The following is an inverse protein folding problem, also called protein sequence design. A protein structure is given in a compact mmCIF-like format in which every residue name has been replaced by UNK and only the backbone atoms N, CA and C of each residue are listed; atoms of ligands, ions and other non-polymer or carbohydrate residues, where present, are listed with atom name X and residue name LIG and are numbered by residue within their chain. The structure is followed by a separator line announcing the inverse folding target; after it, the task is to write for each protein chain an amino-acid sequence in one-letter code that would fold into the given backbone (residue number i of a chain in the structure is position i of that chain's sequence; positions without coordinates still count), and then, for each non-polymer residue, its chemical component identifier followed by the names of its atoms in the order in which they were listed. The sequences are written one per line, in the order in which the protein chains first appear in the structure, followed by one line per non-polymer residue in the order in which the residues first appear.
data_IF_857972273346
#
_entry.id   IF_857972273346
#
_cell.length_a   1.000
_cell.length_b   1.000
_cell.length_c   1.000
_cell.angle_alpha   90.00
_cell.angle_beta   90.00
_cell.angle_gamma   90.00
#
_symmetry.space_group_name_H-M   'P 1'
#
loop_
_entity.id
_entity.type
_entity.pdbx_description
1 polymer ?
#
# COMPACT_ATOMS: atom_id res chain seq x y z
N UNK A 1 71.10 -1.55 -27.78
CA UNK A 1 71.09 -1.64 -29.00
C UNK A 1 70.18 -3.61 -28.47
N UNK A 2 69.12 -3.30 -29.12
CA UNK A 2 68.06 -4.62 -28.62
C UNK A 2 68.87 -5.65 -29.86
N UNK A 3 68.91 -6.72 -29.78
CA UNK A 3 69.85 -7.76 -30.46
C UNK A 3 68.49 -7.96 -31.72
N UNK A 4 69.39 -8.26 -32.67
CA UNK A 4 68.16 -8.58 -33.79
C UNK A 4 67.92 -9.89 -33.86
N UNK A 5 68.57 -10.85 -33.02
CA UNK A 5 67.51 -12.00 -32.88
C UNK A 5 66.24 -11.65 -31.85
N UNK A 6 66.27 -10.79 -31.12
CA UNK A 6 64.71 -10.64 -30.27
C UNK A 6 64.22 -9.82 -31.31
N UNK A 7 64.18 -9.07 -31.78
CA UNK A 7 63.44 -8.28 -32.95
C UNK A 7 62.88 -9.44 -33.81
N UNK A 8 63.32 -10.33 -34.42
CA UNK A 8 63.09 -11.63 -35.31
C UNK A 8 62.22 -12.80 -34.40
N UNK A 9 62.29 -12.39 -33.26
CA UNK A 9 61.45 -13.97 -32.46
C UNK A 9 60.08 -12.74 -32.03
N UNK A 10 60.00 -11.64 -31.80
CA UNK A 10 59.25 -10.56 -31.57
C UNK A 10 57.97 -10.91 -32.77
N UNK A 11 58.69 -10.72 -34.19
CA UNK A 11 57.85 -10.50 -35.72
C UNK A 11 57.89 -12.06 -35.54
N UNK A 12 58.04 -12.97 -35.52
CA UNK A 12 58.18 -14.43 -35.91
C UNK A 12 56.58 -14.86 -34.76
N UNK A 13 56.36 -14.53 -33.57
CA UNK A 13 55.98 -14.86 -32.45
C UNK A 13 54.21 -14.25 -33.21
N UNK A 14 54.31 -13.05 -33.69
CA UNK A 14 52.79 -12.58 -33.94
C UNK A 14 52.49 -12.53 -35.26
N UNK A 15 53.92 -12.39 -36.36
CA UNK A 15 52.95 -12.81 -37.85
C UNK A 15 53.73 -13.96 -38.26
N UNK A 16 54.00 -14.95 -37.63
CA UNK A 16 54.85 -16.42 -38.37
C UNK A 16 56.34 -16.02 -38.35
N UNK A 17 57.19 -17.18 -38.56
CA UNK A 17 59.07 -17.60 -38.38
C UNK A 17 58.70 -17.51 -39.74
N UNK A 18 58.81 -17.48 -40.76
CA UNK A 18 58.76 -17.41 -42.85
C UNK A 18 59.21 -15.94 -42.93
N UNK A 19 58.83 -14.93 -42.25
CA UNK A 19 58.80 -13.45 -43.28
C UNK A 19 60.37 -12.74 -42.88
N UNK A 20 60.76 -12.16 -43.09
CA UNK A 20 62.19 -11.76 -43.21
C UNK A 20 62.05 -9.76 -42.48
N UNK A 21 63.00 -9.81 -42.07
CA UNK A 21 62.93 -8.64 -41.12
C UNK A 21 63.03 -7.09 -42.28
N UNK A 22 62.02 -6.53 -42.40
CA UNK A 22 61.73 -5.34 -43.22
C UNK A 22 60.60 -4.58 -42.78
N UNK A 23 60.78 -2.82 -43.09
CA UNK A 23 59.72 -1.94 -42.81
C UNK A 23 58.53 -2.43 -43.51
N UNK A 24 58.04 -3.18 -44.24
CA UNK A 24 56.84 -3.64 -44.36
C UNK A 24 56.39 -4.80 -43.07
N UNK A 25 56.81 -5.60 -42.82
CA UNK A 25 56.86 -6.23 -41.89
C UNK A 25 56.65 -6.25 -40.54
N UNK A 26 57.32 -4.65 -40.22
CA UNK A 26 56.62 -4.19 -38.84
C UNK A 26 55.59 -2.88 -39.31
N UNK A 27 55.20 -2.99 -40.48
CA UNK A 27 54.10 -1.79 -40.23
C UNK A 27 52.60 -2.49 -40.32
N UNK A 28 52.82 -4.35 -40.83
CA UNK A 28 52.20 -5.17 -40.66
C UNK A 28 52.00 -5.77 -39.15
N UNK A 29 53.08 -5.75 -38.54
CA UNK A 29 53.09 -6.13 -37.06
C UNK A 29 52.11 -4.65 -35.92
N UNK A 30 52.56 -3.61 -36.62
CA UNK A 30 52.15 -2.62 -36.02
C UNK A 30 50.14 -2.39 -36.17
N UNK A 31 50.09 -2.43 -37.66
CA UNK A 31 48.27 -2.96 -37.65
C UNK A 31 47.57 -3.84 -36.90
N UNK A 32 48.34 -5.16 -36.90
CA UNK A 32 47.92 -6.05 -36.27
C UNK A 32 47.55 -6.11 -34.82
N UNK A 33 48.62 -5.29 -34.21
CA UNK A 33 48.44 -5.12 -32.62
C UNK A 33 47.67 -3.70 -32.73
N UNK A 34 47.33 -2.59 -33.00
CA UNK A 34 46.61 -1.62 -33.20
C UNK A 34 45.24 -2.53 -33.38
N UNK A 35 44.74 -3.25 -34.38
CA UNK A 35 43.63 -4.16 -33.82
C UNK A 35 43.23 -4.86 -33.04
N UNK A 36 44.54 -5.92 -32.38
CA UNK A 36 44.63 -6.26 -31.25
C UNK A 36 43.90 -5.27 -29.63
N UNK A 37 44.73 -4.18 -29.89
CA UNK A 37 44.35 -2.86 -28.47
C UNK A 37 43.33 -2.14 -29.11
N UNK A 38 42.42 -2.41 -30.25
CA UNK A 38 41.21 -1.87 -30.17
C UNK A 38 40.35 -3.06 -29.63
N UNK A 39 40.26 -4.70 -30.16
CA UNK A 39 39.58 -5.88 -29.94
C UNK A 39 39.83 -5.62 -28.46
N UNK A 40 40.98 -5.46 -27.62
CA UNK A 40 40.60 -5.87 -26.31
C UNK A 40 39.86 -4.68 -25.43
N UNK A 41 40.01 -3.33 -25.58
CA UNK A 41 39.29 -2.45 -25.61
C UNK A 41 37.97 -2.10 -25.75
N UNK A 42 37.94 -3.25 -26.88
CA UNK A 42 36.19 -3.28 -27.19
C UNK A 42 35.68 -4.18 -25.98
N UNK A 43 36.40 -5.48 -25.99
CA UNK A 43 36.04 -6.33 -24.75
C UNK A 43 36.02 -5.82 -23.61
N UNK A 44 37.08 -4.97 -22.94
CA UNK A 44 37.03 -4.42 -21.67
C UNK A 44 35.74 -3.85 -21.29
N UNK A 45 34.84 -2.81 -22.48
CA UNK A 45 33.84 -1.62 -22.21
C UNK A 45 33.05 -2.72 -22.31
N UNK A 46 32.33 -4.02 -23.05
CA UNK A 46 31.78 -5.13 -22.81
C UNK A 46 31.78 -5.66 -21.80
N UNK A 47 32.68 -6.20 -21.34
CA UNK A 47 32.71 -6.53 -19.65
C UNK A 47 32.42 -5.88 -18.93
N UNK A 48 32.84 -4.24 -18.51
CA UNK A 48 32.15 -3.52 -18.04
C UNK A 48 30.52 -3.16 -18.24
N UNK A 49 30.05 -3.08 -19.06
CA UNK A 49 28.56 -2.50 -19.67
C UNK A 49 28.28 -4.20 -18.54
N UNK A 50 28.46 -5.51 -19.15
CA UNK A 50 27.92 -6.65 -18.39
C UNK A 50 27.73 -6.73 -17.27
N UNK A 51 28.85 -6.67 -16.17
CA UNK A 51 29.33 -6.10 -14.80
C UNK A 51 27.84 -5.24 -14.71
N UNK A 52 27.70 -4.35 -15.01
CA UNK A 52 26.82 -3.79 -14.86
C UNK A 52 25.48 -4.18 -14.63
N UNK A 53 24.88 -4.69 -15.57
CA UNK A 53 23.61 -5.29 -15.70
C UNK A 53 23.47 -6.05 -14.85
N UNK A 54 24.75 -7.44 -14.88
CA UNK A 54 24.67 -8.41 -13.90
C UNK A 54 24.61 -7.57 -12.00
N UNK A 55 25.05 -6.93 -11.47
CA UNK A 55 24.82 -5.95 -10.48
C UNK A 55 23.48 -5.43 -10.04
N UNK A 56 23.02 -4.90 -11.29
CA UNK A 56 21.23 -4.62 -11.26
C UNK A 56 20.44 -5.22 -11.29
N UNK A 57 20.38 -6.62 -12.50
CA UNK A 57 20.20 -7.46 -11.60
C UNK A 57 20.14 -8.72 -10.80
N UNK A 58 20.88 -8.71 -10.07
CA UNK A 58 21.25 -9.20 -8.75
C UNK A 58 20.55 -8.03 -7.41
N UNK A 59 20.68 -6.85 -7.91
CA UNK A 59 19.80 -5.92 -6.97
C UNK A 59 18.21 -6.11 -7.17
N UNK A 60 18.16 -6.31 -7.99
CA UNK A 60 16.24 -6.41 -8.53
C UNK A 60 16.04 -7.79 -8.31
N UNK A 61 16.72 -8.63 -8.71
CA UNK A 61 16.56 -9.90 -7.70
C UNK A 61 16.20 -10.22 -6.21
N UNK A 62 16.98 -9.75 -5.42
CA UNK A 62 17.46 -9.53 -4.26
C UNK A 62 16.11 -8.64 -3.68
N UNK A 63 15.85 -7.15 -4.24
CA UNK A 63 14.46 -6.60 -4.27
C UNK A 63 13.31 -7.67 -4.26
N UNK A 64 13.33 -8.11 -5.53
CA UNK A 64 12.00 -9.07 -5.30
C UNK A 64 12.03 -10.28 -4.43
N UNK A 65 13.07 -10.94 -4.04
CA UNK A 65 13.45 -12.14 -2.97
C UNK A 65 12.31 -11.32 -1.72
N UNK A 66 12.97 -10.33 -1.33
CA UNK A 66 12.46 -9.66 -0.02
C UNK A 66 10.94 -9.76 -0.09
N UNK A 67 10.89 -9.06 -0.63
CA UNK A 67 9.31 -8.43 -1.24
C UNK A 67 8.62 -9.74 -1.23
N UNK A 68 8.75 -10.88 -1.56
CA UNK A 68 8.14 -12.80 -1.70
C UNK A 68 8.20 -12.92 -0.23
N UNK A 69 9.12 -12.89 0.11
CA UNK A 69 9.36 -13.31 1.88
C UNK A 69 8.46 -12.72 2.59
N UNK A 70 8.13 -11.40 2.32
CA UNK A 70 7.18 -10.46 3.44
C UNK A 70 5.47 -10.61 3.29
N UNK A 71 5.62 -10.99 1.48
CA UNK A 71 4.06 -11.55 1.09
C UNK A 71 4.05 -12.88 1.58
N UNK A 72 4.82 -13.80 1.68
CA UNK A 72 4.53 -15.50 2.20
C UNK A 72 4.65 -15.14 3.66
N UNK A 73 4.65 -14.17 4.59
CA UNK A 73 4.81 -13.64 5.79
C UNK A 73 3.76 -13.35 6.37
N UNK A 74 3.12 -12.39 5.72
CA UNK A 74 1.76 -11.73 5.62
C UNK A 74 0.79 -12.75 5.10
N UNK A 75 0.87 -13.80 4.17
CA UNK A 75 0.14 -14.77 3.80
C UNK A 75 -0.19 -15.78 4.74
N UNK A 76 0.84 -16.14 5.87
CA UNK A 76 0.77 -16.83 7.01
C UNK A 76 -0.37 -16.31 8.17
N UNK A 77 0.30 -15.28 8.46
CA UNK A 77 -0.61 -14.43 9.07
C UNK A 77 -1.79 -14.58 9.30
N UNK A 78 -2.51 -14.18 7.62
CA UNK A 78 -3.79 -14.29 7.17
C UNK A 78 -4.35 -15.50 7.05
N UNK A 79 -4.01 -16.81 6.50
CA UNK A 79 -4.20 -18.47 6.86
C UNK A 79 -4.07 -18.41 8.65
N UNK A 80 -3.33 -18.00 9.15
CA UNK A 80 -3.60 -18.12 11.02
C UNK A 80 -5.04 -17.80 11.39
N UNK A 81 -5.24 -16.39 10.93
CA UNK A 81 -6.30 -15.63 11.44
C UNK A 81 -7.50 -16.44 10.32
N UNK A 82 -7.80 -16.86 9.60
CA UNK A 82 -8.15 -17.62 8.55
C UNK A 82 -9.08 -18.93 9.81
N UNK A 83 -7.62 -19.36 10.14
CA UNK A 83 -8.38 -20.76 10.57
C UNK A 83 -9.11 -20.72 12.09
N UNK A 84 -8.35 -19.51 12.79
CA UNK A 84 -8.90 -19.45 14.39
C UNK A 84 -10.57 -18.63 13.67
N UNK A 85 -10.39 -17.94 12.81
CA UNK A 85 -12.14 -17.33 12.70
C UNK A 85 -12.91 -19.05 12.07
N UNK A 86 -12.39 -19.99 11.20
CA UNK A 86 -13.33 -21.25 10.68
C UNK A 86 -13.62 -21.55 12.01
N UNK A 87 -12.42 -21.93 12.90
CA UNK A 87 -13.04 -22.48 14.22
C UNK A 87 -13.93 -21.92 15.06
N UNK A 88 -13.85 -20.66 15.02
CA UNK A 88 -14.85 -19.98 15.69
C UNK A 88 -16.18 -19.76 15.52
N UNK A 89 -15.98 -19.73 14.59
CA UNK A 89 -17.75 -20.05 13.44
C UNK A 89 -18.10 -21.46 13.52
N UNK A 90 -17.53 -22.71 13.47
CA UNK A 90 -17.85 -23.88 13.89
C UNK A 90 -18.26 -24.30 14.86
N UNK A 91 -17.42 -23.62 16.00
CA UNK A 91 -18.19 -24.07 17.64
C UNK A 91 -19.29 -23.07 17.91
N UNK A 92 -19.08 -22.17 17.13
CA UNK A 92 -20.65 -20.79 17.77
C UNK A 92 -21.88 -21.70 17.06
N UNK A 93 -21.63 -22.13 15.57
CA UNK A 93 -22.84 -23.13 14.95
C UNK A 93 -23.16 -23.64 15.59
N UNK A 94 -21.99 -25.28 16.24
CA UNK A 94 -22.08 -25.69 17.56
C UNK A 94 -23.01 -25.53 18.04
N UNK A 95 -22.39 -24.34 18.84
CA UNK A 95 -23.42 -24.05 20.16
C UNK A 95 -24.69 -23.83 19.92
N UNK A 96 -25.10 -23.02 18.96
CA UNK A 96 -26.61 -22.76 18.48
C UNK A 96 -27.23 -23.53 18.18
N UNK A 97 -26.77 -25.05 17.66
CA UNK A 97 -27.81 -26.14 17.39
C UNK A 97 -27.53 -26.64 18.99
N UNK A 98 -27.11 -26.76 19.85
CA UNK A 98 -27.19 -27.55 21.01
C UNK A 98 -27.94 -26.51 21.85
N UNK A 99 -27.89 -25.34 21.47
CA UNK A 99 -29.00 -24.02 22.24
C UNK A 99 -30.28 -24.34 21.55
N UNK A 100 -30.93 -24.94 20.47
CA UNK A 100 -31.84 -25.20 20.13
C UNK A 100 -32.00 -24.14 18.86
N UNK A 101 -31.27 -23.31 18.42
CA UNK A 101 -31.22 -22.46 17.09
C UNK A 101 -30.53 -23.25 15.97
N UNK A 102 -30.87 -24.01 15.42
CA UNK A 102 -30.23 -23.80 14.22
C UNK A 102 -30.23 -22.99 13.25
N UNK A 103 -31.43 -22.31 12.77
CA UNK A 103 -31.87 -21.99 11.96
C UNK A 103 -31.09 -20.38 11.81
N UNK A 104 -30.88 -19.90 13.45
CA UNK A 104 -29.80 -19.37 13.04
C UNK A 104 -28.10 -18.98 12.94
N UNK A 105 -27.65 -20.16 12.36
CA UNK A 105 -26.68 -21.26 11.81
C UNK A 105 -26.28 -20.21 9.92
N UNK A 106 -27.91 -19.83 9.80
CA UNK A 106 -27.34 -19.05 8.32
C UNK A 106 -27.24 -17.83 8.61
N UNK A 107 -26.16 -17.64 7.42
CA UNK A 107 -25.96 -16.26 7.25
C UNK A 107 -26.00 -15.39 6.07
N UNK A 108 -26.94 -14.37 5.90
CA UNK A 108 -27.35 -13.98 4.44
C UNK A 108 -25.88 -13.54 3.82
N UNK A 109 -25.96 -13.61 2.49
CA UNK A 109 -24.76 -13.40 1.91
C UNK A 109 -24.83 -11.38 1.80
N UNK A 110 -24.01 -10.72 1.85
CA UNK A 110 -23.68 -9.32 1.50
C UNK A 110 -24.07 -8.80 0.50
N UNK A 111 -25.41 -7.97 0.73
CA UNK A 111 -25.71 -7.22 -0.92
C UNK A 111 -24.60 -7.07 -1.76
N UNK A 112 -25.10 -7.17 -2.48
CA UNK A 112 -23.59 -7.27 -3.71
C UNK A 112 -23.88 -5.21 -3.89
N UNK A 113 -25.04 -4.50 -3.38
CA UNK A 113 -24.81 -2.99 -3.11
C UNK A 113 -23.46 -2.61 -2.46
N UNK A 114 -23.27 -3.47 -1.41
CA UNK A 114 -21.85 -3.09 -0.40
C UNK A 114 -20.76 -3.89 -1.19
N UNK A 115 -20.42 -4.27 -2.24
CA UNK A 115 -19.28 -4.93 -3.11
C UNK A 115 -18.31 -3.28 -3.18
N UNK A 116 -17.28 -3.88 -2.62
CA UNK A 116 -16.40 -3.08 -2.59
C UNK A 116 -15.48 -2.37 -3.81
N UNK A 117 -15.22 -1.19 -3.97
CA UNK A 117 -14.84 -0.76 -5.32
C UNK A 117 -13.35 -1.01 -5.57
N UNK A 118 -12.71 -1.03 -6.41
CA UNK A 118 -11.72 -1.59 -6.90
C UNK A 118 -10.61 -0.68 -6.59
N UNK A 119 -10.44 0.89 -6.84
CA UNK A 119 -9.94 1.79 -6.18
C UNK A 119 -10.20 2.77 -5.76
N UNK A 120 -9.34 4.12 -4.55
CA UNK A 120 -9.82 4.92 -3.85
C UNK A 120 -11.01 5.86 -4.84
N UNK A 121 -10.65 6.43 -5.98
CA UNK A 121 -11.27 7.24 -6.87
C UNK A 121 -12.91 6.49 -6.56
N UNK A 122 -13.28 5.17 -7.26
CA UNK A 122 -14.40 4.79 -7.26
C UNK A 122 -14.79 4.51 -6.40
N UNK A 123 -14.26 4.84 -5.17
CA UNK A 123 -15.06 5.05 -3.45
C UNK A 123 -14.84 6.40 -3.13
N UNK A 124 -14.39 7.36 -3.88
CA UNK A 124 -14.99 8.77 -3.38
C UNK A 124 -16.25 9.20 -4.55
N UNK A 125 -16.55 8.49 -5.53
CA UNK A 125 -17.48 8.36 -5.85
C UNK A 125 -19.15 8.61 -5.73
N UNK A 126 -18.52 7.31 -4.77
CA UNK A 126 -19.90 6.67 -3.95
C UNK A 126 -20.50 7.76 -2.59
N UNK A 127 -19.36 8.58 -2.27
CA UNK A 127 -19.73 9.05 -0.77
C UNK A 127 -19.23 10.74 -1.34
N UNK A 128 -19.18 11.22 -2.26
CA UNK A 128 -18.83 12.45 -2.77
C UNK A 128 -20.47 13.08 -3.55
N UNK A 129 -21.08 14.05 -3.52
CA UNK A 129 -21.76 14.87 -4.02
C UNK A 129 -22.12 14.92 -5.25
N UNK A 130 -21.25 14.90 -5.88
CA UNK A 130 -20.56 15.21 -7.68
C UNK A 130 -20.28 14.10 -8.26
N UNK A 131 -20.30 12.74 -7.23
CA UNK A 131 -20.12 11.15 -8.07
C UNK A 131 -21.64 10.29 -8.29
N UNK A 132 -21.55 9.13 -8.42
CA UNK A 132 -22.11 8.09 -8.78
C UNK A 132 -22.51 7.71 -7.35
N UNK A 133 -23.32 8.44 -6.82
CA UNK A 133 -23.81 8.44 -5.34
C UNK A 133 -24.71 7.24 -4.41
N UNK A 134 -23.87 6.41 -3.88
CA UNK A 134 -24.34 5.30 -3.02
C UNK A 134 -25.19 5.79 -2.09
N UNK A 135 -25.77 4.75 -1.78
CA UNK A 135 -26.41 4.49 -0.27
C UNK A 135 -25.90 4.96 0.72
N UNK A 136 -24.56 4.78 0.97
CA UNK A 136 -23.64 5.09 2.18
C UNK A 136 -23.52 6.66 2.44
N UNK A 137 -23.45 7.64 1.18
CA UNK A 137 -23.78 9.05 0.96
C UNK A 137 -24.83 9.45 1.85
N UNK A 138 -25.72 9.11 2.43
CA UNK A 138 -26.88 9.27 3.31
C UNK A 138 -26.15 9.88 3.85
N UNK A 139 -25.76 9.09 5.19
CA UNK A 139 -24.90 8.90 6.66
C UNK A 139 -23.04 8.84 6.02
N UNK A 140 -22.51 9.00 5.21
CA UNK A 140 -21.13 9.31 5.30
C UNK A 140 -20.46 9.78 4.02
N UNK A 141 -20.45 11.27 4.41
CA UNK A 141 -19.83 11.54 3.43
C UNK A 141 -18.05 12.11 3.32
N UNK A 142 -17.40 12.01 2.24
CA UNK A 142 -16.41 12.42 2.12
C UNK A 142 -16.22 14.05 1.78
N UNK A 143 -15.57 14.79 2.52
CA UNK A 143 -14.77 16.26 2.77
C UNK A 143 -13.86 16.80 2.28
N UNK A 144 -12.89 15.80 2.46
CA UNK A 144 -11.50 15.91 2.51
C UNK A 144 -10.75 16.45 0.69
N UNK A 145 -9.53 16.53 0.75
CA UNK A 145 -8.87 16.46 -0.68
C UNK A 145 -8.74 15.52 -0.83
N UNK A 146 -9.37 15.32 -2.78
CA UNK A 146 -9.58 14.37 -3.11
C UNK A 146 -8.04 13.62 -3.51
N UNK A 147 -7.14 15.29 -4.12
CA UNK A 147 -5.87 14.60 -4.41
C UNK A 147 -5.02 13.73 -3.24
N UNK A 148 -5.06 13.87 -2.15
CA UNK A 148 -4.18 12.83 -1.14
C UNK A 148 -4.75 11.74 -0.97
N UNK A 149 -6.36 11.80 -1.26
CA UNK A 149 -6.97 10.35 -1.55
C UNK A 149 -6.60 9.67 -2.49
N UNK A 150 -6.11 9.59 -3.63
CA UNK A 150 -5.71 9.54 -4.85
C UNK A 150 -4.30 9.30 -4.90
N UNK A 151 -3.44 9.54 -4.08
CA UNK A 151 -1.88 9.26 -3.38
C UNK A 151 -2.46 7.54 -3.56
N UNK A 152 -2.97 6.98 -2.55
CA UNK A 152 -3.71 5.93 -2.20
C UNK A 152 -3.17 4.61 -3.62
N UNK A 153 -3.97 4.94 -4.11
CA UNK A 153 -3.78 4.38 -5.62
C UNK A 153 -2.73 4.32 -6.40
N UNK A 154 -1.65 5.65 -6.25
CA UNK A 154 -0.63 5.62 -6.93
C UNK A 154 0.49 4.67 -6.27
N UNK A 155 0.49 4.46 -4.74
CA UNK A 155 1.27 3.85 -4.11
C UNK A 155 1.36 2.48 -4.53
N UNK A 156 -0.43 2.17 -4.03
CA UNK A 156 -0.69 0.83 -4.04
C UNK A 156 -1.35 0.48 -5.36
N UNK A 157 -0.99 0.31 -6.37
CA UNK A 157 -2.10 0.45 -7.25
C UNK A 157 -3.24 -1.12 -7.09
N UNK A 158 -3.28 -1.75 -6.21
CA UNK A 158 -3.93 -2.77 -6.01
C UNK A 158 -5.28 -2.18 -5.30
N UNK A 159 -6.44 -3.49 -5.02
CA UNK A 159 -7.94 -3.12 -4.28
C UNK A 159 -7.45 -2.92 -3.38
N UNK A 160 -6.75 -2.98 -2.55
CA UNK A 160 -6.24 -3.46 -1.21
C UNK A 160 -6.62 -2.40 -0.09
N UNK A 161 -6.75 -1.35 -0.63
CA UNK A 161 -6.90 0.10 0.33
C UNK A 161 -8.21 0.42 0.11
N UNK A 162 -8.88 0.70 -1.31
CA UNK A 162 -9.74 0.54 -1.29
C UNK A 162 -10.72 -0.13 -0.44
N UNK A 163 -10.80 -1.30 -0.54
CA UNK A 163 -11.52 -2.61 0.23
C UNK A 163 -11.51 -2.42 2.18
N UNK A 164 -10.55 -2.17 2.17
CA UNK A 164 -10.45 -1.58 3.56
C UNK A 164 -10.98 -0.06 4.25
N UNK A 165 -11.03 0.99 3.14
CA UNK A 165 -11.50 1.77 3.46
C UNK A 165 -13.01 1.83 3.21
N UNK A 166 -13.67 1.00 2.53
CA UNK A 166 -15.01 0.65 2.19
C UNK A 166 -15.74 -0.21 3.36
N UNK A 167 -14.73 -1.09 3.59
CA UNK A 167 -15.29 -1.81 4.75
C UNK A 167 -15.46 -0.62 6.33
N UNK A 168 -14.62 0.07 6.83
CA UNK A 168 -14.88 1.28 7.72
C UNK A 168 -15.55 2.46 7.16
N UNK A 169 -16.02 2.49 5.64
CA UNK A 169 -17.47 3.09 5.62
C UNK A 169 -18.57 2.62 5.74
N UNK A 170 -18.36 1.18 5.50
CA UNK A 170 -19.74 0.31 5.96
C UNK A 170 -20.19 0.31 7.57
N UNK A 171 -18.85 0.28 8.20
CA UNK A 171 -18.95 0.54 9.79
C UNK A 171 -19.41 1.92 10.22
N UNK A 172 -19.06 2.78 9.50
CA UNK A 172 -19.82 4.05 9.62
C UNK A 172 -21.08 4.17 9.46
N UNK A 173 -21.40 3.90 8.27
CA UNK A 173 -22.88 4.11 7.74
C UNK A 173 -23.78 3.19 8.55
N UNK A 174 -23.28 1.88 9.06
CA UNK A 174 -24.20 0.77 9.79
C UNK A 174 -24.33 2.06 11.45
N UNK A 175 -23.19 2.15 11.77
CA UNK A 175 -23.12 3.02 12.71
C UNK A 175 -24.28 4.43 13.56
N UNK A 176 -24.36 5.02 12.03
CA UNK A 176 -24.84 5.93 11.83
C UNK A 176 -26.36 5.77 11.11
N UNK A 177 -26.60 4.72 10.93
CA UNK A 177 -28.49 4.30 10.97
C UNK A 177 -28.44 4.18 12.14
N UNK A 178 -27.53 3.64 13.24
CA UNK A 178 -28.08 2.56 14.59
C UNK A 178 -28.49 4.03 15.21
N UNK A 179 -27.61 5.40 14.80
CA UNK A 179 -27.79 6.17 16.37
C UNK A 179 -29.02 7.26 15.32
N UNK A 180 -28.94 7.05 14.21
CA UNK A 180 -30.76 7.61 14.13
C UNK A 180 -31.87 6.94 14.47
N UNK A 181 -31.71 5.79 14.40
CA UNK A 181 -32.97 4.84 15.38
C UNK A 181 -33.01 5.05 16.86
N UNK A 182 -32.31 5.15 17.57
CA UNK A 182 -31.89 5.27 18.79
C UNK A 182 -31.44 4.21 19.71
N UNK A 183 -30.62 3.46 18.04
CA UNK A 183 -30.30 1.85 18.75
C UNK A 183 -29.23 1.84 19.23
N UNK A 184 -27.92 3.11 18.79
CA UNK A 184 -26.80 3.34 19.31
C UNK A 184 -26.75 4.25 20.62
N UNK A 185 -26.53 4.36 21.10
CA UNK A 185 -26.13 5.66 22.11
C UNK A 185 -24.57 6.37 22.61
N UNK A 186 -24.16 5.41 22.33
CA UNK A 186 -22.46 4.86 22.68
C UNK A 186 -21.74 5.47 21.10
N UNK A 187 -20.58 5.94 20.87
CA UNK A 187 -19.06 5.87 20.09
C UNK A 187 -19.06 4.88 19.61
N UNK A 188 -18.48 5.05 18.07
CA UNK A 188 -17.75 4.36 16.88
C UNK A 188 -17.31 3.29 17.69
N UNK A 189 -16.16 3.35 19.36
CA UNK A 189 -15.20 2.79 19.33
C UNK A 189 -15.91 1.87 20.14
N UNK A 190 -16.69 2.45 20.97
CA UNK A 190 -17.65 1.15 21.82
C UNK A 190 -18.79 0.42 20.99
N UNK A 191 -19.47 0.74 19.97
CA UNK A 191 -19.95 -0.29 18.84
C UNK A 191 -19.16 -0.64 18.41
N UNK A 192 -17.92 -0.62 18.35
CA UNK A 192 -16.65 -1.84 17.37
C UNK A 192 -16.55 -2.49 18.95
N UNK A 193 -16.92 -2.52 20.05
CA UNK A 193 -16.19 -3.39 21.15
C UNK A 193 -17.49 -4.28 21.72
N UNK A 194 -18.52 -3.91 21.22
CA UNK A 194 -20.01 -4.29 21.65
C UNK A 194 -20.65 -5.30 20.89
N UNK A 195 -20.34 -6.61 21.71
CA UNK A 195 -21.39 -7.99 20.85
C UNK A 195 -22.69 -7.55 21.03
N UNK A 196 -23.42 -6.94 21.86
CA UNK A 196 -24.70 -6.79 21.84
C UNK A 196 -25.49 -5.99 21.09
N UNK A 197 -24.36 -5.04 19.92
CA UNK A 197 -24.65 -4.16 18.91
C UNK A 197 -24.85 -4.72 17.57
N UNK A 198 -25.64 -5.03 16.64
CA UNK A 198 -25.64 -5.15 15.94
C UNK A 198 -25.33 -4.02 14.57
N UNK A 199 -24.61 -4.55 12.94
CA UNK A 199 -24.03 -3.96 12.76
C UNK A 199 -22.89 -4.29 11.87
N UNK A 200 -22.56 -3.70 11.13
CA UNK A 200 -21.02 -4.16 10.30
C UNK A 200 -19.52 -3.27 11.17
N UNK A 201 -19.30 -4.79 11.37
CA UNK A 201 -17.69 -4.58 12.36
C UNK A 201 -16.40 -4.67 11.66
N UNK A 202 -15.21 -3.52 12.42
CA UNK A 202 -14.42 -4.24 11.90
C UNK A 202 -13.74 -4.50 12.95
N UNK A 203 -12.23 -5.04 13.00
CA UNK A 203 -11.48 -4.96 14.45
C UNK A 203 -11.01 -3.70 15.28
N UNK A 204 -11.53 -3.80 16.51
CA UNK A 204 -10.99 -2.86 17.24
C UNK A 204 -10.01 -2.27 16.99
N UNK A 205 -8.93 -3.24 16.93
CA UNK A 205 -7.51 -2.03 16.43
C UNK A 205 -7.23 -1.63 15.41
N UNK A 206 -8.12 -1.71 14.33
CA UNK A 206 -7.99 -0.95 13.11
C UNK A 206 -8.69 0.13 13.44
N UNK A 207 -9.44 0.52 15.12
CA UNK A 207 -10.34 2.12 14.92
C UNK A 207 -9.05 2.61 16.31
N UNK A 208 -8.81 4.05 15.72
CA UNK A 208 -8.63 5.07 17.31
C UNK A 208 -9.52 6.01 17.60
N UNK A 209 -10.44 6.25 18.46
CA UNK A 209 -11.06 6.80 18.89
C UNK A 209 -10.68 8.37 19.19
N UNK A 210 -9.16 8.39 19.55
CA UNK A 210 -8.09 9.81 19.34
C UNK A 210 -7.37 9.79 19.03
N UNK A 211 -6.78 10.74 18.43
CA UNK A 211 -5.30 11.15 18.56
C UNK A 211 -4.49 11.51 19.42
N UNK A 212 -2.95 11.01 19.84
CA UNK A 212 -2.98 10.98 21.18
C UNK A 212 -2.06 12.53 21.74
N UNK A 213 -2.35 13.06 22.77
CA UNK A 213 -2.06 14.00 23.29
C UNK A 213 -0.88 14.76 22.64
N UNK A 214 0.34 13.58 22.87
CA UNK A 214 1.32 14.25 22.53
C UNK A 214 1.02 14.85 21.01
N UNK A 215 0.99 14.31 19.91
CA UNK A 215 0.46 14.24 18.15
C UNK A 215 0.05 15.38 18.36
N UNK A 216 -1.77 15.82 19.12
CA UNK A 216 -1.99 16.71 18.88
C UNK A 216 -1.29 17.98 19.77
N UNK A 217 -0.57 18.31 20.50
CA UNK A 217 0.08 19.71 20.19
C UNK A 217 0.79 19.81 20.21
N UNK A 218 1.66 18.47 18.79
CA UNK A 218 2.89 19.25 18.11
C UNK A 218 2.28 19.63 16.76
N UNK A 219 1.33 18.37 16.17
CA UNK A 219 0.90 18.30 14.81
C UNK A 219 -0.63 17.91 14.52
N UNK A 220 -1.42 18.77 15.84
CA UNK A 220 -2.40 19.19 15.54
C UNK A 220 -3.44 19.70 14.09
N UNK A 221 -2.71 20.83 13.90
CA UNK A 221 -3.18 21.45 12.60
C UNK A 221 -3.18 20.25 11.47
N UNK A 222 -2.61 19.56 11.62
CA UNK A 222 -2.88 18.43 10.46
C UNK A 222 -3.91 17.81 10.63
N UNK A 223 -4.49 17.60 11.32
CA UNK A 223 -5.82 16.81 11.69
C UNK A 223 -7.25 18.10 11.61
N UNK A 224 -6.91 19.37 11.56
CA UNK A 224 -7.81 20.40 10.67
C UNK A 224 -8.40 20.03 9.50
N UNK A 225 -9.34 19.25 9.62
CA UNK A 225 -10.21 18.86 8.24
C UNK A 225 -11.40 19.52 7.78
N UNK A 226 -11.80 19.95 6.51
CA UNK A 226 -12.94 20.60 6.16
C UNK A 226 -14.39 20.07 6.33
N UNK A 227 -15.09 20.39 6.80
CA UNK A 227 -16.92 20.36 6.97
C UNK A 227 -17.22 20.99 6.34
N UNK A 228 -18.97 20.73 5.94
CA UNK A 228 -20.04 21.99 5.37
C UNK A 228 -19.87 23.19 6.32
N UNK A 229 -20.60 24.16 6.80
CA UNK A 229 -20.36 25.33 7.48
C UNK A 229 -21.57 25.21 8.10
N UNK A 230 -22.50 24.28 7.69
CA UNK A 230 -23.66 24.27 8.56
C UNK A 230 -23.13 22.92 9.64
N UNK A 231 -21.98 22.50 9.44
CA UNK A 231 -21.51 21.49 10.50
C UNK A 231 -21.21 22.25 11.35
N UNK A 232 -19.54 23.65 10.92
CA UNK A 232 -18.93 24.23 11.75
C UNK A 232 -18.77 25.53 11.05
N UNK A 233 -18.89 26.43 12.08
CA UNK A 233 -19.33 27.97 11.00
C UNK A 233 -17.46 28.15 10.46
N UNK A 234 -16.85 27.83 11.40
CA UNK A 234 -15.14 28.17 10.15
C UNK A 234 -15.01 27.21 9.04
N UNK A 235 -16.22 25.76 8.92
CA UNK A 235 -15.82 25.00 7.43
C UNK A 235 -14.84 24.37 7.80
N UNK A 236 -14.41 24.03 9.04
CA UNK A 236 -13.29 23.14 9.46
C UNK A 236 -13.41 22.61 10.97
N UNK A 237 -12.95 21.26 11.01
CA UNK A 237 -12.87 20.66 12.85
C UNK A 237 -11.80 20.01 12.63
N UNK A 238 -11.19 19.77 14.39
CA UNK A 238 -10.22 18.86 13.95
C UNK A 238 -11.14 17.19 14.55
N UNK A 239 -10.09 16.48 13.53
CA UNK A 239 -10.42 15.19 13.65
C UNK A 239 -9.22 14.24 14.24
N UNK A 240 -9.96 14.17 15.33
CA UNK A 240 -9.05 13.02 15.90
C UNK A 240 -8.97 11.17 15.61
N UNK A 241 -10.19 11.01 15.28
CA UNK A 241 -11.00 9.84 15.27
C UNK A 241 -10.50 9.26 13.83
N UNK A 242 -10.00 8.10 14.03
CA UNK A 242 -10.00 7.53 12.64
C UNK A 242 -9.11 5.97 12.34
N UNK A 243 -9.63 5.61 11.19
CA UNK A 243 -9.23 4.02 10.77
C UNK A 243 -7.75 3.94 10.18
N UNK A 244 -7.32 2.69 10.84
CA UNK A 244 -6.30 2.50 10.19
C UNK A 244 -6.17 0.67 9.31
N UNK A 245 -6.23 0.88 7.90
CA UNK A 245 -5.82 -0.28 7.43
C UNK A 245 -4.09 -1.19 8.01
N UNK A 246 -4.39 -2.43 8.41
CA UNK A 246 -3.28 -3.20 8.31
C UNK A 246 -2.42 -3.43 7.49
N UNK A 247 -1.65 -3.21 6.91
CA UNK A 247 -0.51 -3.51 6.46
C UNK A 247 0.78 -3.00 6.31
N UNK A 248 1.81 -3.88 7.00
CA UNK A 248 3.56 -3.40 7.41
C UNK A 248 4.39 -2.65 6.18
N UNK A 249 3.61 -1.60 5.76
CA UNK A 249 4.04 -0.71 4.92
C UNK A 249 4.33 0.31 5.54
N UNK A 250 5.48 1.40 4.92
CA UNK A 250 5.58 2.70 5.35
C UNK A 250 4.73 3.70 5.09
N UNK A 251 3.97 3.43 3.89
CA UNK A 251 2.72 4.66 3.80
C UNK A 251 1.86 4.55 4.83
N UNK A 252 1.22 3.34 5.31
CA UNK A 252 0.08 3.51 5.92
C UNK A 252 -0.63 4.32 6.33
N UNK A 253 -1.54 3.97 5.26
CA UNK A 253 -2.75 5.18 4.76
C UNK A 253 -3.63 5.21 5.89
N UNK A 254 -4.64 6.69 6.63
CA UNK A 254 -5.03 6.70 7.69
C UNK A 254 -7.03 7.19 7.07
N UNK A 255 -7.64 6.97 7.48
CA UNK A 255 -8.92 7.74 7.63
C UNK A 255 -9.22 8.15 8.50
N UNK A 256 -9.34 9.68 8.58
CA UNK A 256 -9.86 10.71 9.47
C UNK A 256 -11.50 10.95 9.40
N UNK A 257 -11.86 11.07 10.69
CA UNK A 257 -13.21 11.45 10.45
C UNK A 257 -13.79 12.30 11.45
N UNK A 258 -15.07 12.64 11.25
CA UNK A 258 -15.82 13.44 12.10
C UNK A 258 -17.36 12.69 12.77
N UNK A 259 -17.76 12.39 13.44
CA UNK A 259 -19.03 12.17 14.07
C UNK A 259 -19.91 13.30 14.19
N UNK A 260 -20.81 13.62 13.49
CA UNK A 260 -21.62 14.67 13.35
C UNK A 260 -22.85 14.42 13.56
N UNK A 261 -23.35 12.64 14.25
CA UNK A 261 -24.68 11.83 13.92
C UNK A 261 -25.44 12.64 15.40
N UNK A 262 -25.13 13.31 16.04
CA UNK A 262 -25.88 13.82 16.66
C UNK A 262 -26.92 15.25 16.15
N UNK A 263 -26.50 15.71 15.32
CA UNK A 263 -26.45 17.02 14.74
C UNK A 263 -27.45 16.73 13.27
N UNK A 264 -26.07 16.55 12.36
CA UNK A 264 -26.75 16.14 10.64
C UNK A 264 -27.21 14.92 10.68
N UNK A 265 -26.93 13.92 11.71
CA UNK A 265 -26.85 12.58 11.01
C UNK A 265 -25.84 11.63 10.73
N UNK A 266 -24.72 12.57 10.22
CA UNK A 266 -24.06 12.40 9.29
C UNK A 266 -22.50 12.46 10.01
N UNK A 267 -21.82 11.22 9.57
CA UNK A 267 -19.93 11.14 9.32
C UNK A 267 -19.35 11.56 8.36
N UNK A 268 -18.47 12.55 8.52
CA UNK A 268 -17.71 13.13 7.41
C UNK A 268 -15.78 12.58 7.48
N UNK A 269 -16.12 12.44 6.76
CA UNK A 269 -14.47 11.83 6.68
C UNK A 269 -13.82 13.08 5.20
N UNK A 270 -12.83 13.54 6.89
CA UNK A 270 -12.19 15.12 6.33
C UNK A 270 -10.76 14.50 5.76
N UNK A 271 -10.80 13.16 5.78
CA UNK A 271 -8.87 12.54 5.41
C UNK A 271 -9.26 11.50 5.07
N UNK A 272 -8.77 11.11 3.49
CA UNK A 272 -7.83 9.55 3.16
C UNK A 272 -6.76 9.81 2.62
N UNK A 273 -5.85 9.00 3.13
CA UNK A 273 -4.17 9.45 2.57
C UNK A 273 -3.18 8.60 3.61
N UNK A 274 -1.82 9.11 3.14
CA UNK A 274 -1.05 8.94 3.73
C UNK A 274 -0.75 9.06 5.59
N UNK A 275 0.25 8.06 6.37
CA UNK A 275 -0.22 8.43 7.74
C UNK A 275 0.28 10.19 7.84
N UNK A 276 0.20 10.54 8.51
CA UNK A 276 0.31 12.79 9.01
C UNK A 276 1.34 12.47 9.94
N UNK A 277 1.84 13.35 10.40
CA UNK A 277 3.38 13.50 10.93
C UNK A 277 3.14 13.35 12.52
N UNK A 278 3.50 11.76 13.33
CA UNK A 278 3.38 11.68 14.76
C UNK A 278 4.92 12.02 15.23
N UNK A 279 6.14 12.39 14.77
CA UNK A 279 7.10 11.99 15.55
C UNK A 279 8.14 13.05 14.14
N UNK A 280 9.61 13.44 14.96
CA UNK A 280 10.44 14.62 14.53
C UNK A 280 11.27 13.03 13.33
N UNK A 281 11.11 13.89 11.62
CA UNK A 281 11.73 12.72 11.17
C UNK A 281 13.06 12.94 11.10
#
# INVERSE_FOLDING_TARGET
MVPLARLRQLVSRWLGPDLELSDATFAELDRLLERKTLEASRREEDLSKATEIQERLEASLRESKSKLDDLSLDLAVAEETQRKQDREVTTLRYRLVEYGKPELTYVEPESELWSPPDDVLSLLDRITPDGDTHLAFDRVKFTGDISKALEVDVREPTPRYAHAFWDYIHVLYDYAEGRAEGRIAVGVHMYLTSDNLSGHKCPPDRHAPRESDTTMNRWGKERIFPVPVDVHPSGEITMGAHFKPTWRDTFAPRMHYYDDTNNTGIVYIGYIGRHLTTKDS
#
